data_IF_322329806420
#
_entry.id   IF_322329806420
#
_cell.length_a   1.000
_cell.length_b   1.000
_cell.length_c   1.000
_cell.angle_alpha   90.00
_cell.angle_beta   90.00
_cell.angle_gamma   90.00
#
_symmetry.space_group_name_H-M   'P 1'
#
loop_
_entity.id
_entity.type
_entity.pdbx_description
1 polymer ?
#
# COMPACT_ATOMS: atom_id res chain seq x y z
N UNK A 1 -27.44 -8.79 -18.54
CA UNK A 1 -26.46 -7.56 -18.95
C UNK A 1 -25.21 -8.83 -20.37
N UNK A 2 -25.39 -8.50 -21.51
CA UNK A 2 -25.31 -8.76 -22.40
C UNK A 2 -23.56 -8.20 -22.86
N UNK A 3 -22.24 -9.13 -23.06
CA UNK A 3 -20.96 -7.89 -23.08
C UNK A 3 -21.26 -6.92 -23.96
N UNK A 4 -21.87 -6.77 -25.44
CA UNK A 4 -22.35 -5.90 -26.43
C UNK A 4 -23.43 -4.69 -25.23
N UNK A 5 -24.35 -5.06 -24.18
CA UNK A 5 -24.90 -3.92 -23.54
C UNK A 5 -23.94 -3.58 -22.74
N UNK A 6 -22.40 -3.56 -21.76
CA UNK A 6 -21.58 -3.61 -21.41
C UNK A 6 -20.83 -2.62 -21.91
N UNK A 7 -20.58 -2.70 -23.12
CA UNK A 7 -19.43 -1.85 -23.67
C UNK A 7 -20.39 -0.44 -24.33
N UNK A 8 -21.38 -0.59 -24.80
CA UNK A 8 -21.90 0.40 -25.04
C UNK A 8 -22.69 1.31 -23.92
N UNK A 9 -22.88 1.00 -22.42
CA UNK A 9 -22.53 1.63 -21.70
C UNK A 9 -21.43 2.80 -21.26
N UNK A 10 -20.34 1.80 -20.88
CA UNK A 10 -18.78 2.04 -20.91
C UNK A 10 -18.45 3.33 -21.68
N UNK A 11 -18.97 3.36 -23.24
CA UNK A 11 -18.97 4.24 -23.76
C UNK A 11 -19.71 5.61 -23.99
N UNK A 12 -20.76 5.17 -23.50
CA UNK A 12 -22.09 6.60 -23.07
C UNK A 12 -21.79 7.60 -22.52
N UNK A 13 -20.74 6.55 -21.37
CA UNK A 13 -19.74 7.25 -20.22
C UNK A 13 -18.97 7.70 -20.15
N UNK A 14 -18.03 7.48 -21.30
CA UNK A 14 -16.43 7.96 -21.28
C UNK A 14 -15.15 7.57 -21.06
N UNK A 15 -15.89 5.97 -20.80
CA UNK A 15 -14.81 4.99 -19.93
C UNK A 15 -14.03 3.62 -20.69
N UNK A 16 -14.35 4.01 -22.26
CA UNK A 16 -13.45 3.37 -22.95
C UNK A 16 -12.63 4.27 -24.41
N UNK A 17 -11.86 3.33 -24.68
CA UNK A 17 -10.95 4.07 -26.10
C UNK A 17 -11.28 3.06 -26.55
N UNK A 18 -12.24 3.29 -27.62
CA UNK A 18 -11.53 2.63 -29.26
C UNK A 18 -10.79 3.06 -30.10
N UNK A 19 -9.66 1.51 -30.08
CA UNK A 19 -8.48 1.98 -30.60
C UNK A 19 -8.48 1.64 -32.20
N UNK A 20 -7.86 1.45 -33.37
CA UNK A 20 -8.02 1.33 -34.92
C UNK A 20 -8.79 0.14 -34.94
N UNK A 21 -9.44 -0.20 -35.93
CA UNK A 21 -9.88 -1.54 -36.61
C UNK A 21 -8.84 -2.28 -36.09
N UNK A 22 -9.64 -3.57 -35.69
CA UNK A 22 -8.99 -4.93 -34.85
C UNK A 22 -8.75 -4.92 -34.18
N UNK A 23 -8.39 -3.95 -33.26
CA UNK A 23 -8.16 -4.06 -31.88
C UNK A 23 -8.78 -4.07 -30.58
N UNK A 24 -8.86 -4.67 -29.55
CA UNK A 24 -9.59 -4.71 -28.12
C UNK A 24 -10.03 -3.40 -27.77
N UNK A 25 -10.87 -3.37 -26.93
CA UNK A 25 -11.11 -1.81 -26.56
C UNK A 25 -10.58 -1.51 -25.49
N UNK A 26 -10.37 -0.89 -24.88
CA UNK A 26 -9.82 -0.08 -23.42
C UNK A 26 -10.64 0.16 -22.77
N UNK A 27 -10.15 -0.26 -20.87
CA UNK A 27 -11.15 0.69 -20.57
C UNK A 27 -10.08 2.19 -19.92
N UNK A 28 -10.94 3.36 -19.16
CA UNK A 28 -10.16 4.30 -19.14
C UNK A 28 -10.46 3.94 -17.25
N UNK A 29 -9.03 3.73 -16.83
CA UNK A 29 -9.14 3.95 -15.26
C UNK A 29 -8.47 5.47 -14.90
N UNK A 30 -9.33 5.69 -14.03
CA UNK A 30 -8.71 7.02 -13.27
C UNK A 30 -8.21 6.71 -12.49
N UNK A 31 -7.41 7.71 -11.73
CA UNK A 31 -6.76 7.53 -10.28
C UNK A 31 -8.13 7.89 -9.00
N UNK A 32 -8.43 8.70 -9.73
CA UNK A 32 -9.68 8.70 -8.47
C UNK A 32 -10.87 7.57 -8.16
N UNK A 33 -10.56 6.72 -9.26
CA UNK A 33 -11.73 5.66 -9.41
C UNK A 33 -10.82 4.72 -8.72
N UNK A 34 -9.75 4.34 -8.51
CA UNK A 34 -9.04 3.19 -8.12
C UNK A 34 -8.06 3.82 -6.65
N UNK A 35 -9.18 2.28 -5.99
CA UNK A 35 -9.20 2.15 -5.01
C UNK A 35 -7.52 1.86 -4.28
N UNK A 36 -6.68 1.79 -5.43
CA UNK A 36 -5.18 1.57 -5.09
C UNK A 36 -4.92 0.12 -4.96
N UNK A 37 -3.92 -0.52 -4.36
CA UNK A 37 -3.37 -1.69 -3.91
C UNK A 37 -3.21 -1.98 -2.71
N UNK A 38 -4.42 -2.93 -2.38
CA UNK A 38 -3.95 -3.34 -1.35
C UNK A 38 -2.70 -3.41 -0.34
N UNK A 39 -2.37 -3.21 0.87
CA UNK A 39 -1.23 -3.70 1.58
C UNK A 39 -0.63 -4.70 1.72
N UNK A 40 0.40 -4.96 1.04
CA UNK A 40 0.68 -6.74 1.05
C UNK A 40 1.36 -6.45 2.29
N UNK A 41 1.80 -7.90 2.65
CA UNK A 41 2.43 -8.27 3.40
C UNK A 41 4.32 -8.65 3.27
N UNK A 42 4.85 -8.70 2.38
CA UNK A 42 6.16 -8.36 2.20
C UNK A 42 6.31 -6.65 1.51
N UNK A 43 7.29 -6.27 2.59
CA UNK A 43 7.44 -4.58 2.70
C UNK A 43 8.93 -4.86 2.60
N UNK A 44 8.93 -4.26 1.23
CA UNK A 44 9.90 -3.75 0.25
C UNK A 44 10.14 -2.45 0.16
N UNK A 45 9.43 -1.46 0.50
CA UNK A 45 9.50 -0.17 0.81
C UNK A 45 10.60 0.72 1.83
N UNK A 46 10.43 -0.14 3.02
CA UNK A 46 11.08 0.14 4.28
C UNK A 46 12.46 -0.50 4.06
N UNK A 47 13.58 0.39 4.32
CA UNK A 47 14.75 -0.08 4.29
C UNK A 47 15.39 -0.58 5.21
N UNK A 48 16.53 -1.80 5.78
CA UNK A 48 17.08 -1.05 6.98
C UNK A 48 18.29 -0.33 7.42
N UNK A 49 18.23 -0.11 9.03
CA UNK A 49 19.00 1.28 9.20
C UNK A 49 20.04 1.28 8.66
N UNK A 50 20.80 1.89 8.14
CA UNK A 50 21.82 2.53 7.68
C UNK A 50 22.75 3.27 8.91
N UNK A 51 24.17 3.13 8.42
CA UNK A 51 25.05 3.22 9.63
C UNK A 51 24.99 4.70 10.12
N UNK A 52 24.46 5.39 9.11
CA UNK A 52 24.75 7.32 9.61
C UNK A 52 23.50 7.42 9.59
N UNK A 53 22.03 6.69 9.91
CA UNK A 53 20.69 6.77 10.32
C UNK A 53 20.22 7.66 11.74
N UNK A 54 20.18 8.51 11.50
CA UNK A 54 19.39 9.60 13.07
C UNK A 54 18.93 8.78 13.86
N UNK A 55 18.10 7.90 13.47
CA UNK A 55 17.41 6.94 14.46
C UNK A 55 18.23 5.55 15.24
N UNK A 56 19.86 5.79 14.37
CA UNK A 56 20.28 4.30 14.62
C UNK A 56 20.90 4.41 16.19
N UNK A 57 20.63 3.49 17.41
CA UNK A 57 21.24 3.60 18.40
C UNK A 57 22.47 2.15 18.33
N UNK A 58 22.62 1.75 17.86
CA UNK A 58 23.80 1.23 17.34
C UNK A 58 23.45 -0.10 18.34
N UNK A 59 22.15 -0.35 18.02
CA UNK A 59 21.81 -1.93 18.59
C UNK A 59 21.85 -2.64 17.64
N UNK A 60 22.59 -3.75 17.59
CA UNK A 60 22.24 -4.96 16.43
C UNK A 60 21.35 -5.01 15.30
N UNK A 61 20.31 -5.16 15.91
CA UNK A 61 19.05 -5.75 14.98
C UNK A 61 17.79 -4.51 15.36
N UNK A 62 18.30 -3.22 15.39
CA UNK A 62 17.34 -2.32 15.59
C UNK A 62 16.52 -2.19 14.13
N UNK A 63 15.10 -2.51 14.67
CA UNK A 63 13.81 -2.00 13.24
C UNK A 63 13.82 -1.11 13.42
N UNK A 64 13.98 -0.41 11.87
CA UNK A 64 13.39 1.14 11.49
C UNK A 64 11.69 1.51 12.62
N UNK A 65 11.84 2.90 12.69
CA UNK A 65 11.10 3.12 13.09
C UNK A 65 9.07 3.09 12.46
N UNK A 66 9.59 3.44 10.90
CA UNK A 66 9.04 3.37 9.98
C UNK A 66 8.20 2.26 9.44
N UNK A 67 8.56 1.15 10.01
CA UNK A 67 8.42 -0.58 9.73
C UNK A 67 7.27 -0.60 10.99
N UNK A 68 7.41 -0.01 12.43
CA UNK A 68 6.78 -0.35 13.12
C UNK A 68 5.33 0.68 13.46
N UNK A 69 5.41 1.74 13.05
CA UNK A 69 4.40 2.63 13.06
C UNK A 69 3.15 2.04 11.50
N UNK A 70 4.13 1.42 10.78
CA UNK A 70 2.96 0.65 9.65
C UNK A 70 2.44 -0.74 10.46
N UNK A 71 3.03 -1.10 10.93
CA UNK A 71 2.31 -2.72 11.88
C UNK A 71 1.62 -2.14 12.79
N UNK A 72 1.64 -1.21 13.51
CA UNK A 72 0.24 -0.71 14.83
C UNK A 72 -0.60 -0.02 13.89
N UNK A 73 -0.20 0.88 12.99
CA UNK A 73 -1.36 1.28 12.33
C UNK A 73 -2.31 1.04 11.31
N UNK A 74 -1.78 -0.46 10.84
CA UNK A 74 -2.57 -1.50 10.30
C UNK A 74 -3.36 -2.14 11.30
N UNK A 75 -2.94 -2.69 12.30
CA UNK A 75 -3.40 -4.07 12.86
C UNK A 75 -4.13 -3.63 14.59
N UNK A 76 -3.99 -2.13 14.81
CA UNK A 76 -4.63 -1.06 16.20
C UNK A 76 -5.17 0.59 15.84
N UNK A 77 -6.33 0.72 16.89
CA UNK A 77 -6.74 1.91 16.50
C UNK A 77 -5.95 2.92 17.93
N UNK A 78 -6.34 4.31 18.09
CA UNK A 78 -6.05 4.77 18.85
C UNK A 78 -6.89 4.58 20.30
N UNK A 79 -5.93 4.53 21.48
CA UNK A 79 -6.23 3.46 22.62
C UNK A 79 -6.00 2.47 22.60
N UNK A 80 -6.31 1.43 21.85
CA UNK A 80 -5.48 0.33 21.87
C UNK A 80 -3.74 -0.20 22.32
N UNK A 81 -3.78 -1.65 23.50
CA UNK A 81 -3.00 -1.66 23.85
C UNK A 81 -2.13 -2.61 22.87
N UNK A 82 -1.00 -2.22 22.53
CA UNK A 82 0.13 -2.89 22.17
C UNK A 82 0.97 -3.36 23.24
N UNK A 83 1.56 -4.37 22.82
CA UNK A 83 2.63 -5.93 23.57
C UNK A 83 3.74 -6.02 22.26
N UNK A 84 5.00 -5.83 22.63
CA UNK A 84 5.96 -6.30 22.25
C UNK A 84 6.72 -7.10 23.87
N UNK A 85 6.64 -8.06 23.66
CA UNK A 85 7.55 -9.23 24.32
C UNK A 85 8.97 -9.60 24.50
N UNK A 86 9.61 -8.80 22.92
CA UNK A 86 10.86 -8.90 22.52
C UNK A 86 11.28 -7.35 21.98
N UNK A 87 11.05 -6.30 23.15
CA UNK A 87 11.60 -5.05 22.57
C UNK A 87 12.49 -4.82 22.27
N UNK A 88 13.76 -5.20 22.48
CA UNK A 88 15.26 -5.14 22.55
C UNK A 88 15.47 -3.46 22.69
N UNK A 89 15.65 -3.11 21.63
CA UNK A 89 15.95 -1.55 21.61
C UNK A 89 15.01 -0.22 22.03
N UNK A 90 13.76 -1.26 21.99
CA UNK A 90 12.31 -0.60 22.22
C UNK A 90 11.65 0.38 21.17
N UNK A 91 12.22 0.18 20.10
CA UNK A 91 11.85 0.75 18.61
C UNK A 91 10.19 0.96 19.08
N UNK A 92 9.30 -0.01 19.69
CA UNK A 92 7.68 0.27 19.56
C UNK A 92 7.47 1.07 20.45
N UNK A 93 8.12 1.83 20.80
CA UNK A 93 8.28 2.74 22.98
C UNK A 93 8.15 4.25 22.21
N UNK A 94 9.33 4.45 20.88
CA UNK A 94 9.30 5.74 21.01
C UNK A 94 8.66 6.97 20.03
#
# INVERSE_FOLDING_TARGET
MSVQEKLDLLDSAGYIVWPARGRVPRYKRYLEMSEGNPIQDVITDIQPIGAHARERLGYPTQKPIALLERIIQASSNEGDTVLDPFCGCGTAIV
#
